data_IF_422698116584
#
_entry.id   IF_422698116584
#
_cell.length_a   1.000
_cell.length_b   1.000
_cell.length_c   1.000
_cell.angle_alpha   90.00
_cell.angle_beta   90.00
_cell.angle_gamma   90.00
#
_symmetry.space_group_name_H-M   'P 1'
#
loop_
_entity.id
_entity.type
_entity.pdbx_description
1 polymer ?
#
# COMPACT_ATOMS: atom_id res chain seq x y z
N UNK A 1 17.41 -1.55 -6.98
CA UNK A 1 18.41 -1.85 -5.69
C UNK A 1 20.05 -1.07 -6.31
N UNK A 2 20.05 -1.50 -7.72
CA UNK A 2 21.63 -0.18 -8.00
C UNK A 2 21.74 1.28 -7.81
N UNK A 3 20.65 1.55 -8.72
CA UNK A 3 20.30 3.13 -8.12
C UNK A 3 19.82 3.88 -7.07
N UNK A 4 19.61 2.97 -6.29
CA UNK A 4 19.49 3.42 -4.48
C UNK A 4 20.67 3.56 -4.03
N UNK A 5 21.57 2.38 -4.40
CA UNK A 5 22.83 2.67 -3.30
C UNK A 5 23.94 3.50 -3.89
N UNK A 6 23.57 4.17 -5.31
CA UNK A 6 24.11 5.30 -5.65
C UNK A 6 23.83 7.05 -5.13
N UNK A 7 21.99 6.58 -4.99
CA UNK A 7 21.97 7.53 -4.17
C UNK A 7 21.75 8.01 -2.88
N UNK A 8 22.01 6.53 -2.03
CA UNK A 8 21.98 6.62 -0.94
C UNK A 8 23.23 6.64 -0.16
N UNK A 9 24.80 6.71 -1.59
CA UNK A 9 26.41 7.38 -1.15
C UNK A 9 27.07 6.11 -0.78
N UNK A 10 25.82 4.57 -0.79
CA UNK A 10 26.82 3.41 -0.12
C UNK A 10 27.35 2.31 -0.42
N UNK A 11 27.60 2.97 -2.34
CA UNK A 11 28.13 2.13 -3.32
C UNK A 11 29.42 1.90 -3.05
N UNK A 12 29.64 0.49 -2.64
CA UNK A 12 30.54 -0.30 -2.14
C UNK A 12 30.90 -0.49 -0.94
N UNK A 13 29.65 -0.63 0.42
CA UNK A 13 30.04 -0.51 1.64
C UNK A 13 29.39 -2.31 1.65
N UNK A 14 29.94 -3.22 1.93
CA UNK A 14 30.00 -4.30 2.13
C UNK A 14 28.98 -4.39 3.95
N UNK A 15 29.30 -3.43 4.63
CA UNK A 15 28.54 -4.12 6.06
C UNK A 15 27.52 -3.80 5.82
N UNK A 16 26.51 -4.09 4.66
CA UNK A 16 25.37 -4.15 5.14
C UNK A 16 24.82 -4.62 3.72
N UNK A 17 23.67 -5.46 4.16
CA UNK A 17 23.45 -6.44 3.40
C UNK A 17 22.31 -5.81 2.48
N UNK A 18 22.28 -6.70 1.22
CA UNK A 18 21.16 -6.28 0.08
C UNK A 18 19.93 -6.73 0.64
N UNK A 19 19.61 -7.48 1.62
CA UNK A 19 18.16 -7.66 2.14
C UNK A 19 17.83 -6.75 3.06
N UNK A 20 19.26 -5.97 4.12
CA UNK A 20 19.08 -4.61 4.97
C UNK A 20 17.87 -3.44 3.48
N UNK A 21 19.02 -3.20 3.07
CA UNK A 21 18.51 -2.68 1.85
C UNK A 21 17.03 -2.40 1.07
N UNK A 22 16.90 -3.81 1.07
CA UNK A 22 15.56 -3.92 0.74
C UNK A 22 14.29 -4.09 1.38
N UNK A 23 14.64 -4.44 2.72
CA UNK A 23 13.77 -3.41 4.10
C UNK A 23 13.44 -2.14 3.81
N UNK A 24 14.58 -1.41 3.59
CA UNK A 24 13.84 -0.12 3.71
C UNK A 24 12.94 0.18 2.71
N UNK A 25 13.43 -0.02 1.09
CA UNK A 25 12.82 0.03 0.24
C UNK A 25 10.99 -0.26 0.13
N UNK A 26 10.68 -1.92 0.61
CA UNK A 26 9.67 -2.15 1.10
C UNK A 26 8.68 -1.13 1.91
N UNK A 27 9.69 -1.13 2.94
CA UNK A 27 8.59 -0.07 4.07
C UNK A 27 8.49 1.25 3.00
N UNK A 28 9.45 1.74 2.76
CA UNK A 28 8.42 3.46 1.84
C UNK A 28 8.00 2.81 0.93
N UNK A 29 7.63 1.90 0.32
CA UNK A 29 6.83 1.66 -0.99
C UNK A 29 5.32 1.15 -0.06
N UNK A 30 5.71 0.20 1.05
CA UNK A 30 4.07 0.02 1.87
C UNK A 30 3.67 1.71 2.60
N UNK A 31 4.87 2.49 2.71
CA UNK A 31 4.02 3.80 3.41
C UNK A 31 3.57 4.77 2.26
N UNK A 32 4.40 4.78 1.04
CA UNK A 32 3.17 5.42 -0.12
C UNK A 32 2.32 5.12 -0.56
N UNK A 33 2.30 3.21 -0.57
CA UNK A 33 0.92 2.96 -1.40
C UNK A 33 -0.47 3.23 -0.41
N UNK A 34 -0.40 3.60 0.63
CA UNK A 34 -1.10 3.91 1.80
C UNK A 34 -2.12 4.93 1.48
N UNK A 35 -0.83 6.03 0.42
CA UNK A 35 -1.65 7.51 -0.05
C UNK A 35 -2.04 7.45 -1.69
N UNK A 36 -1.26 6.43 -2.03
CA UNK A 36 -1.38 6.49 -3.78
C UNK A 36 -3.03 5.91 -3.67
N UNK A 37 -3.60 6.56 -5.10
CA UNK A 37 -5.00 5.95 -5.02
C UNK A 37 -5.07 4.91 -6.26
N UNK A 38 -5.84 3.64 -5.37
CA UNK A 38 -5.45 2.61 -6.68
C UNK A 38 -6.75 1.90 -6.12
N UNK A 39 -7.39 1.10 -7.22
CA UNK A 39 -8.57 0.21 -7.59
C UNK A 39 -8.56 -0.77 -7.13
N UNK A 40 -9.26 0.13 -5.70
CA UNK A 40 -9.80 -0.79 -4.15
C UNK A 40 -10.61 -0.73 -3.44
N UNK A 41 -11.43 -2.00 -3.12
CA UNK A 41 -12.52 -1.43 -2.04
C UNK A 41 -12.40 -1.98 -1.19
N UNK A 42 -13.10 -2.13 0.41
CA UNK A 42 -12.92 -2.74 1.60
C UNK A 42 -14.03 -3.58 1.24
N UNK A 43 -13.81 -4.71 2.32
CA UNK A 43 -14.69 -5.72 2.20
C UNK A 43 -15.81 -5.76 3.77
N UNK A 44 -17.08 -5.91 3.70
CA UNK A 44 -17.64 -5.24 5.00
C UNK A 44 -18.00 -6.77 5.30
N UNK A 45 -18.66 -7.55 4.27
CA UNK A 45 -18.84 -9.18 4.70
C UNK A 45 -19.05 -10.19 3.50
N UNK A 46 -18.65 -11.68 3.84
CA UNK A 46 -18.66 -12.38 2.96
C UNK A 46 -19.91 -13.38 3.20
N UNK A 47 -20.55 -14.09 1.62
CA UNK A 47 -20.90 -15.10 2.00
C UNK A 47 -20.77 -16.03 1.34
N UNK A 48 -21.16 -17.64 1.25
CA UNK A 48 -21.40 -18.46 0.08
C UNK A 48 -22.21 -19.68 0.04
N UNK A 49 -23.15 -19.73 -0.78
CA UNK A 49 -24.50 -20.26 -0.94
C UNK A 49 -24.42 -20.58 -2.55
N UNK A 50 -24.22 -22.25 -2.41
CA UNK A 50 -24.72 -23.15 -4.05
C UNK A 50 -23.41 -22.78 -4.75
N UNK A 51 -21.97 -22.89 -4.50
CA UNK A 51 -20.94 -22.31 -4.53
C UNK A 51 -20.80 -21.19 -5.40
N UNK A 52 -22.00 -20.30 -5.22
CA UNK A 52 -21.44 -18.67 -5.59
C UNK A 52 -21.10 -17.88 -4.34
N UNK A 53 -19.67 -17.46 -4.27
CA UNK A 53 -19.24 -16.63 -3.40
C UNK A 53 -19.63 -15.06 -3.54
N UNK A 54 -20.41 -14.76 -2.42
CA UNK A 54 -20.88 -12.87 -2.28
C UNK A 54 -20.00 -12.06 -1.24
N UNK A 55 -19.90 -11.29 -2.18
CA UNK A 55 -18.90 -10.31 -1.10
C UNK A 55 -19.73 -8.77 -1.29
N UNK A 56 -19.63 -8.41 0.01
CA UNK A 56 -20.52 -7.11 -0.24
C UNK A 56 -19.35 -5.98 0.52
N UNK A 57 -19.63 -4.75 0.20
CA UNK A 57 -19.03 -3.91 0.09
C UNK A 57 -19.45 -3.16 0.94
N UNK A 58 -18.92 -2.03 1.80
CA UNK A 58 -19.33 -0.63 2.57
C UNK A 58 -19.97 0.74 1.66
N UNK A 59 -19.12 0.77 0.52
CA UNK A 59 -19.10 1.97 -0.71
C UNK A 59 -19.24 1.34 -1.89
N UNK A 60 -19.52 2.09 -3.06
CA UNK A 60 -19.67 1.74 -4.69
C UNK A 60 -18.52 1.14 -4.72
N UNK A 61 -17.99 -0.10 -5.16
CA UNK A 61 -16.33 -0.79 -5.70
C UNK A 61 -16.06 -0.63 -7.12
N UNK A 62 -17.24 -0.73 -8.00
CA UNK A 62 -16.97 -0.32 -9.61
C UNK A 62 -16.24 -1.49 -9.92
N UNK A 63 -15.82 -2.41 -9.80
CA UNK A 63 -15.80 -3.70 -10.54
C UNK A 63 -16.92 -4.27 -11.30
N UNK A 64 -16.73 -4.84 -12.30
CA UNK A 64 -17.48 -5.78 -13.18
C UNK A 64 -17.20 -6.94 -13.45
N UNK A 65 -18.33 -7.97 -14.41
CA UNK A 65 -18.29 -8.96 -14.58
C UNK A 65 -16.96 -9.06 -15.46
N UNK A 66 -16.46 -10.42 -15.43
CA UNK A 66 -15.03 -10.34 -16.11
C UNK A 66 -13.58 -9.92 -15.69
N UNK A 67 -13.90 -9.30 -14.83
CA UNK A 67 -12.94 -8.30 -14.68
C UNK A 67 -12.27 -9.63 -13.08
N UNK A 68 -10.67 -9.90 -12.84
CA UNK A 68 -9.70 -10.14 -12.20
C UNK A 68 -9.01 -9.35 -11.14
N UNK A 69 -9.98 -9.91 -10.07
CA UNK A 69 -9.28 -9.01 -8.55
C UNK A 69 -8.67 -9.99 -7.70
N UNK A 70 -8.29 -9.05 -7.00
CA UNK A 70 -7.47 -10.11 -5.65
C UNK A 70 -8.11 -10.00 -4.24
N UNK A 71 -8.82 -10.76 -3.50
CA UNK A 71 -8.83 -10.92 -2.42
C UNK A 71 -8.30 -11.16 -1.14
N UNK A 72 -7.95 -10.23 -0.20
CA UNK A 72 -7.27 -10.41 1.26
C UNK A 72 -8.29 -9.86 1.97
N UNK A 73 -7.27 -10.87 3.41
CA UNK A 73 -8.34 -10.50 4.36
C UNK A 73 -9.70 -11.09 4.30
N UNK A 74 -10.18 -11.66 3.92
CA UNK A 74 -11.68 -11.90 3.79
C UNK A 74 -11.85 -13.29 4.73
N UNK A 75 -10.90 -14.11 4.78
CA UNK A 75 -10.99 -15.13 4.98
C UNK A 75 -10.35 -16.59 4.22
N UNK A 76 -9.72 -17.65 4.66
CA UNK A 76 -8.97 -18.48 3.35
C UNK A 76 -9.96 -18.91 1.78
N UNK A 77 -11.12 -19.06 2.68
CA UNK A 77 -12.31 -19.38 1.18
C UNK A 77 -12.31 -18.38 0.42
N UNK A 78 -12.35 -17.21 0.58
CA UNK A 78 -12.66 -16.21 -0.30
C UNK A 78 -11.17 -15.31 -0.66
N UNK A 79 -10.15 -15.82 -0.01
CA UNK A 79 -8.66 -14.86 -0.26
C UNK A 79 -8.42 -15.88 -1.68
N UNK A 80 -7.74 -14.75 -1.94
CA UNK A 80 -6.98 -14.60 -3.87
C UNK A 80 -7.25 -14.09 -4.67
N UNK A 81 -7.21 -14.36 -6.03
CA UNK A 81 -7.63 -13.59 -7.38
C UNK A 81 -8.65 -14.48 -7.76
N UNK A 82 -9.70 -13.70 -8.22
CA UNK A 82 -10.92 -14.36 -8.69
C UNK A 82 -11.68 -13.55 -9.57
N UNK A 83 -12.43 -14.37 -10.51
CA UNK A 83 -12.99 -13.32 -11.80
C UNK A 83 -14.75 -13.36 -11.61
N UNK A 84 -15.02 -12.23 -11.14
CA UNK A 84 -16.09 -11.42 -10.88
C UNK A 84 -17.13 -12.43 -11.94
N UNK A 85 -18.02 -13.23 -11.70
CA UNK A 85 -19.11 -13.15 -12.39
C UNK A 85 -20.90 -12.86 -12.59
N UNK A 86 -20.91 -11.90 -11.42
CA UNK A 86 -22.01 -10.93 -11.42
C UNK A 86 -21.83 -9.73 -10.43
N UNK A 87 -22.10 -8.55 -10.73
CA UNK A 87 -22.39 -7.59 -9.98
C UNK A 87 -23.34 -6.79 -9.80
N UNK A 88 -23.41 -6.19 -8.42
CA UNK A 88 -24.49 -4.72 -8.29
C UNK A 88 -23.51 -3.71 -7.75
N UNK A 89 -24.20 -2.88 -7.13
CA UNK A 89 -23.27 -0.94 -6.65
C UNK A 89 -22.72 -1.60 -5.38
N UNK A 90 -23.11 -2.19 -4.80
CA UNK A 90 -22.48 -2.67 -3.47
C UNK A 90 -21.81 -4.28 -3.32
N UNK A 91 -22.19 -5.07 -4.23
CA UNK A 91 -21.67 -6.62 -4.01
C UNK A 91 -21.51 -6.73 -5.27
N UNK A 92 -20.31 -8.26 -5.21
CA UNK A 92 -20.14 -8.81 -6.48
C UNK A 92 -19.64 -10.27 -6.33
N UNK A 93 -19.74 -11.07 -7.29
CA UNK A 93 -19.74 -12.56 -7.09
C UNK A 93 -18.84 -13.01 -7.73
N UNK A 94 -18.70 -14.01 -6.96
CA UNK A 94 -17.59 -14.81 -8.16
C UNK A 94 -17.78 -16.89 -7.66
N UNK A 95 -17.57 -17.78 -8.68
CA UNK A 95 -17.74 -19.11 -8.33
C UNK A 95 -16.80 -19.44 -7.71
N UNK A 96 -17.13 -20.40 -6.39
CA UNK A 96 -16.27 -20.55 -5.55
C UNK A 96 -16.79 -22.15 -4.70
N UNK A 97 -16.49 -23.48 -5.36
CA UNK A 97 -16.65 -24.74 -4.63
C UNK A 97 -16.12 -25.01 -3.27
N UNK A 98 -17.04 -24.49 -2.13
CA UNK A 98 -16.73 -24.94 -0.86
C UNK A 98 -18.55 -25.06 -0.19
N UNK A 99 -18.14 -25.04 0.91
CA UNK A 99 -19.28 -25.72 1.90
C UNK A 99 -19.83 -24.54 2.03
N UNK A 100 -21.33 -23.86 2.10
CA UNK A 100 -21.96 -22.41 2.13
C UNK A 100 -21.52 -22.13 3.50
N UNK A 101 -21.45 -20.91 3.34
CA UNK A 101 -21.36 -19.88 4.69
C UNK A 101 -22.43 -18.67 4.89
N UNK A 102 -23.06 -19.26 6.06
CA UNK A 102 -24.33 -17.69 6.12
C UNK A 102 -23.39 -16.54 6.44
N UNK A 103 -23.88 -15.50 5.81
CA UNK A 103 -23.23 -14.08 5.56
C UNK A 103 -22.45 -13.64 6.97
N UNK A 104 -21.78 -13.19 6.78
CA UNK A 104 -20.66 -12.57 8.51
C UNK A 104 -20.19 -11.66 8.07
N UNK A 105 -20.09 -10.63 9.28
CA UNK A 105 -19.10 -9.69 8.78
C UNK A 105 -17.95 -10.12 8.84
N UNK A 106 -16.79 -8.82 8.03
CA UNK A 106 -15.53 -9.12 7.97
C UNK A 106 -15.44 -8.24 9.09
N UNK A 107 -14.29 -8.64 10.20
CA UNK A 107 -14.15 -7.29 10.84
C UNK A 107 -12.46 -7.73 11.23
N UNK A 108 -11.58 -7.03 11.13
CA UNK A 108 -11.50 -6.18 10.34
C UNK A 108 -11.68 -6.01 8.83
N UNK A 109 -12.04 -5.01 8.20
CA UNK A 109 -12.46 -5.07 7.05
C UNK A 109 -11.72 -5.79 6.27
N UNK A 110 -11.85 -6.52 5.17
CA UNK A 110 -10.84 -7.05 4.12
C UNK A 110 -10.76 -6.09 3.24
N UNK A 111 -9.92 -6.56 2.13
CA UNK A 111 -9.21 -6.06 1.15
C UNK A 111 -9.85 -6.61 -0.71
N UNK A 112 -10.47 -5.30 -1.76
CA UNK A 112 -10.77 -6.03 -2.81
C UNK A 112 -9.48 -5.42 -3.46
N UNK A 113 -8.58 -5.84 -4.55
CA UNK A 113 -7.86 -4.95 -5.29
C UNK A 113 -7.98 -5.75 -6.88
N UNK A 114 -8.84 -4.41 -7.32
CA UNK A 114 -8.88 -4.69 -9.07
C UNK A 114 -7.62 -4.23 -10.14
N UNK A 115 -8.00 -4.81 -11.51
CA UNK A 115 -6.63 -4.11 -12.01
C UNK A 115 -6.49 -2.82 -12.42
N UNK A 116 -5.21 -2.31 -12.42
CA UNK A 116 -5.08 -1.19 -12.55
C UNK A 116 -5.26 -0.98 -14.22
N UNK A 117 -6.05 0.21 -14.33
CA UNK A 117 -6.47 0.60 -15.59
C UNK A 117 -5.32 2.31 -15.53
N UNK A 118 -4.56 2.50 -15.05
CA UNK A 118 -3.84 3.86 -15.05
C UNK A 118 -2.25 2.98 -15.24
N UNK A 119 -1.29 3.83 -15.67
CA UNK A 119 0.04 3.94 -15.84
C UNK A 119 0.52 3.25 -14.33
N UNK A 120 1.11 2.53 -14.50
CA UNK A 120 2.00 1.65 -12.95
C UNK A 120 3.08 2.93 -12.05
N UNK A 121 2.45 3.49 -11.18
CA UNK A 121 3.03 4.28 -10.13
C UNK A 121 4.35 4.34 -10.68
N UNK A 122 4.93 3.49 -9.87
CA UNK A 122 6.95 2.89 -10.65
C UNK A 122 7.31 3.70 -11.60
N UNK A 123 6.78 3.75 -12.90
CA UNK A 123 7.04 4.98 -14.33
C UNK A 123 6.46 6.07 -14.11
N UNK A 124 6.29 6.69 -12.97
CA UNK A 124 6.04 7.94 -12.85
C UNK A 124 7.14 9.31 -11.77
N UNK A 125 7.91 10.04 -12.35
CA UNK A 125 8.91 9.73 -12.15
C UNK A 125 8.65 10.89 -10.54
N UNK A 126 7.71 11.46 -10.57
CA UNK A 126 7.36 12.46 -9.04
C UNK A 126 7.00 11.53 -7.97
N UNK A 127 6.64 10.47 -8.34
CA UNK A 127 6.36 9.07 -7.47
C UNK A 127 8.01 8.26 -7.29
N UNK A 128 8.71 7.91 -8.43
CA UNK A 128 10.42 7.90 -8.09
C UNK A 128 10.90 8.44 -7.29
N UNK A 129 10.54 9.76 -7.12
CA UNK A 129 11.49 10.93 -6.59
C UNK A 129 11.49 10.85 -5.18
N UNK A 130 9.50 10.95 -4.69
CA UNK A 130 9.44 10.63 -3.47
C UNK A 130 10.14 9.36 -2.68
N UNK A 131 9.78 8.33 -3.86
CA UNK A 131 10.25 7.14 -3.04
C UNK A 131 11.65 7.11 -3.00
N UNK A 132 12.47 8.01 -3.67
CA UNK A 132 13.84 8.28 -3.11
C UNK A 132 14.35 8.96 -2.02
N UNK A 133 13.57 9.94 -1.59
CA UNK A 133 13.38 10.79 -0.61
C UNK A 133 13.13 10.08 0.77
N UNK A 134 12.23 9.72 0.47
CA UNK A 134 11.48 8.43 1.79
C UNK A 134 12.25 7.52 2.46
N UNK A 135 13.37 6.87 1.02
CA UNK A 135 13.95 5.54 1.34
C UNK A 135 15.25 6.12 2.06
N UNK A 136 15.73 7.57 1.24
CA UNK A 136 17.13 8.40 1.94
C UNK A 136 16.41 8.51 3.32
N UNK A 137 15.59 9.50 3.97
CA UNK A 137 15.00 9.64 5.26
C UNK A 137 14.96 8.29 6.04
N UNK A 138 14.59 6.93 5.89
CA UNK A 138 14.51 6.18 6.53
C UNK A 138 15.55 5.76 6.77
N UNK A 139 16.62 5.43 5.66
CA UNK A 139 17.89 5.39 6.11
C UNK A 139 18.49 5.90 6.84
N UNK A 140 18.33 7.13 6.62
CA UNK A 140 19.69 7.83 7.83
C UNK A 140 18.87 8.20 9.09
N UNK A 141 17.68 7.56 9.69
CA UNK A 141 17.21 7.37 10.80
C UNK A 141 17.74 6.08 11.44
N UNK A 142 18.02 5.63 10.56
CA UNK A 142 18.21 3.93 10.77
C UNK A 142 19.83 4.08 11.30
N UNK A 143 20.67 5.08 10.31
CA UNK A 143 22.12 5.05 10.95
C UNK A 143 22.38 6.49 12.06
N UNK A 144 21.38 6.86 12.64
CA UNK A 144 21.27 7.55 13.67
C UNK A 144 20.40 7.75 14.21
N UNK A 145 19.99 6.59 15.51
CA UNK A 145 18.71 6.62 15.83
C UNK A 145 18.39 6.68 17.51
N UNK A 146 18.95 8.20 17.21
CA UNK A 146 18.66 9.61 18.28
C UNK A 146 19.81 10.53 18.06
N UNK A 147 20.52 10.70 16.84
CA UNK A 147 21.46 12.10 16.61
C UNK A 147 20.76 13.03 16.18
N UNK A 148 20.59 14.01 17.25
CA UNK A 148 20.17 15.11 17.10
C UNK A 148 21.70 15.76 16.82
N UNK A 149 22.44 15.85 15.14
CA UNK A 149 22.95 16.13 14.64
C UNK A 149 23.51 17.75 15.64
N UNK A 150 23.90 18.27 16.73
CA UNK A 150 24.74 19.44 17.01
C UNK A 150 25.12 20.08 15.81
N UNK A 151 24.90 20.65 14.78
CA UNK A 151 25.66 22.18 14.35
C UNK A 151 26.10 22.98 15.69
N UNK A 152 27.33 23.20 15.18
CA UNK A 152 28.53 24.20 16.19
C UNK A 152 27.59 25.19 16.31
N UNK A 153 26.04 25.55 16.38
CA UNK A 153 25.74 26.87 16.31
C UNK A 153 24.17 26.09 17.03
N UNK A 154 23.89 25.21 17.86
CA UNK A 154 23.28 24.81 18.50
C UNK A 154 21.33 24.44 17.78
N UNK A 155 21.51 24.62 16.34
CA UNK A 155 20.52 24.28 15.69
C UNK A 155 20.06 23.05 15.36
N UNK A 156 18.71 22.51 16.41
CA UNK A 156 18.61 21.01 16.26
C UNK A 156 17.42 20.77 15.53
N UNK A 157 18.19 20.05 14.54
CA UNK A 157 17.67 19.75 13.28
C UNK A 157 16.52 18.44 13.89
N UNK A 158 15.28 18.71 13.62
CA UNK A 158 13.74 17.52 14.19
C UNK A 158 14.19 16.08 14.32
N UNK A 159 14.23 16.17 15.81
CA UNK A 159 14.71 15.03 16.20
C UNK A 159 13.79 13.51 16.18
N UNK A 160 12.56 13.78 15.07
CA UNK A 160 11.64 13.10 15.01
C UNK A 160 11.38 12.50 14.02
N UNK A 161 12.76 11.93 12.81
CA UNK A 161 12.52 12.25 11.28
C UNK A 161 11.60 10.92 10.99
N UNK A 162 11.03 10.23 11.83
CA UNK A 162 10.01 8.92 11.57
C UNK A 162 8.72 9.25 12.08
N UNK A 163 8.41 10.58 12.56
CA UNK A 163 7.13 10.95 12.66
C UNK A 163 5.82 11.24 12.15
N UNK A 164 5.02 11.58 12.19
CA UNK A 164 3.76 11.71 11.19
C UNK A 164 4.26 12.72 9.88
N UNK A 165 4.81 13.74 10.48
CA UNK A 165 5.48 14.46 9.31
C UNK A 165 6.56 13.74 8.30
N UNK A 166 6.83 13.34 8.31
CA UNK A 166 7.65 11.65 6.94
C UNK A 166 7.12 11.79 5.59
N UNK A 167 5.36 11.68 5.69
CA UNK A 167 4.65 11.69 4.42
C UNK A 167 4.88 13.46 4.19
N UNK A 168 4.93 14.24 5.16
CA UNK A 168 4.82 15.75 4.64
C UNK A 168 5.64 16.67 4.16
N UNK A 169 7.17 15.56 3.84
CA UNK A 169 8.27 15.77 2.60
C UNK A 169 8.12 15.38 1.42
N UNK A 170 7.14 14.54 1.10
CA UNK A 170 6.98 14.37 -0.24
C UNK A 170 5.79 14.50 -0.45
N UNK A 171 4.56 15.07 0.16
CA UNK A 171 3.22 15.08 -0.02
C UNK A 171 2.93 16.27 -0.99
N UNK A 172 3.56 17.16 -1.58
CA UNK A 172 4.14 17.68 -3.02
C UNK A 172 4.09 17.17 -4.24
N UNK A 173 4.88 16.09 -3.90
CA UNK A 173 5.23 15.37 -4.62
C UNK A 173 3.93 14.46 -5.44
N UNK A 174 3.42 13.75 -4.51
CA UNK A 174 2.77 12.76 -4.47
C UNK A 174 1.09 13.42 -4.70
N UNK A 175 0.88 14.68 -4.50
CA UNK A 175 -0.58 15.46 -4.28
C UNK A 175 -1.38 15.20 -5.59
N UNK A 176 -0.85 14.99 -6.67
CA UNK A 176 -2.32 14.64 -7.86
C UNK A 176 -2.30 12.88 -7.50
N UNK A 177 -1.44 12.43 -7.08
CA UNK A 177 -2.05 10.87 -7.00
C UNK A 177 -2.53 10.48 -5.79
N UNK A 178 -2.72 11.45 -4.53
CA UNK A 178 -3.02 10.89 -3.60
C UNK A 178 -4.89 10.38 -3.58
N UNK A 179 -5.18 9.28 -2.58
CA UNK A 179 -6.51 9.20 -2.80
C UNK A 179 -6.96 10.17 -1.79
N UNK A 180 -8.18 10.39 -1.99
CA UNK A 180 -9.66 11.14 -1.32
C UNK A 180 -9.18 10.88 0.69
N UNK A 181 -9.79 9.40 0.14
CA UNK A 181 -9.71 8.64 1.59
C UNK A 181 -7.98 8.79 2.52
N UNK A 182 -7.04 9.05 1.54
CA UNK A 182 -5.58 9.19 2.19
C UNK A 182 -5.27 10.46 3.43
N UNK A 183 -6.21 11.37 3.28
CA UNK A 183 -6.24 12.50 3.76
C UNK A 183 -6.95 12.74 5.26
N UNK A 184 -6.50 11.46 5.98
CA UNK A 184 -7.35 11.61 7.23
C UNK A 184 -6.41 10.08 7.96
N UNK A 185 -4.90 10.85 8.53
CA UNK A 185 -4.06 10.23 9.30
C UNK A 185 -4.64 10.93 10.90
#
# INVERSE_FOLDING_TARGET
MAELRALLGISGITLYTDATVEEVCQATEDILNKYLWFNTAPISATALSANVATITTPTPHGFVTGQSVVISAAGTTFNGTKTITGYDLYRFTFDKTAADQTTHLTRPYGLVTGPNHATAYASVPAIREAAAALATTIWQARQAPGASITTVDGFIASPYQLGNTLIAKVRGLIAPYMSPNSMVG
#
